data_IF_201131554522
#
_entry.id   IF_201131554522
#
_cell.length_a   1.000
_cell.length_b   1.000
_cell.length_c   1.000
_cell.angle_alpha   90.00
_cell.angle_beta   90.00
_cell.angle_gamma   90.00
#
_symmetry.space_group_name_H-M   'P 1'
#
loop_
_entity.id
_entity.type
_entity.pdbx_description
1 polymer ?
#
# COMPACT_ATOMS: atom_id res chain seq x y z
N UNK A 1 16.54 11.85 8.22
CA UNK A 1 16.59 10.54 7.83
C UNK A 1 17.43 10.39 6.54
N UNK A 2 18.43 9.71 6.54
CA UNK A 2 19.51 8.93 5.60
C UNK A 2 18.97 8.53 4.25
N UNK A 3 20.10 8.72 3.18
CA UNK A 3 19.12 8.36 2.27
C UNK A 3 18.84 6.43 2.27
N UNK A 4 19.59 6.05 2.84
CA UNK A 4 19.72 4.58 2.98
C UNK A 4 18.28 4.08 3.86
N UNK A 5 17.69 4.85 4.09
CA UNK A 5 16.66 4.68 5.57
C UNK A 5 15.13 4.67 4.12
N UNK A 6 15.30 6.22 3.60
CA UNK A 6 14.38 5.88 2.60
C UNK A 6 14.23 5.17 1.75
N UNK A 7 14.96 4.78 1.04
CA UNK A 7 15.36 3.52 0.12
C UNK A 7 14.31 2.32 0.69
N UNK A 8 15.06 1.94 1.83
CA UNK A 8 14.75 0.51 2.51
C UNK A 8 12.97 1.21 2.69
N UNK A 9 12.66 2.07 3.37
CA UNK A 9 11.16 1.65 3.94
C UNK A 9 10.08 2.42 2.24
N UNK A 10 10.58 3.07 1.55
CA UNK A 10 9.85 3.11 0.11
C UNK A 10 10.36 1.43 -0.18
N UNK A 11 11.14 0.74 -0.16
CA UNK A 11 10.96 -0.69 -1.05
C UNK A 11 10.07 -1.49 0.10
N UNK A 12 10.02 -1.30 1.12
CA UNK A 12 8.70 -2.03 2.18
C UNK A 12 7.70 -1.81 1.83
N UNK A 13 7.40 -0.36 1.83
CA UNK A 13 6.44 -0.20 1.28
C UNK A 13 5.77 -0.23 -0.45
N UNK A 14 6.60 -0.81 -1.12
CA UNK A 14 6.03 -1.10 -2.07
C UNK A 14 5.45 -2.45 -2.35
N UNK A 15 6.35 -3.46 -1.37
CA UNK A 15 6.05 -4.69 -1.26
C UNK A 15 4.93 -4.95 -0.54
N UNK A 16 4.46 -4.32 0.21
CA UNK A 16 3.12 -3.99 0.96
C UNK A 16 2.14 -3.67 0.15
N UNK A 17 2.10 -2.70 -1.12
CA UNK A 17 1.38 -2.21 -2.30
C UNK A 17 1.59 -3.01 -2.96
N UNK A 18 2.81 -4.09 -3.48
CA UNK A 18 2.27 -5.18 -4.41
C UNK A 18 1.16 -6.54 -3.68
N UNK A 19 1.35 -6.66 -2.36
CA UNK A 19 0.56 -7.51 -1.65
C UNK A 19 -0.65 -7.17 -1.87
N UNK A 20 -1.07 -5.71 -1.37
CA UNK A 20 -2.37 -5.03 -1.55
C UNK A 20 -3.31 -5.11 -2.74
N UNK A 21 -2.12 -5.40 -3.74
CA UNK A 21 -2.42 -5.09 -5.34
C UNK A 21 -3.12 -6.58 -5.56
N UNK A 22 -2.32 -7.70 -5.22
CA UNK A 22 -2.79 -8.96 -5.60
C UNK A 22 -4.01 -9.36 -4.52
N UNK A 23 -4.10 -9.49 -3.34
CA UNK A 23 -4.98 -9.19 -2.11
C UNK A 23 -6.69 -8.61 -3.15
N UNK A 24 -6.24 -7.70 -3.50
CA UNK A 24 -7.08 -6.68 -4.19
C UNK A 24 -7.43 -7.50 -5.19
N UNK A 25 -6.98 -8.08 -6.11
CA UNK A 25 -7.57 -8.96 -6.94
C UNK A 25 -7.89 -10.30 -6.44
N UNK A 26 -7.48 -11.23 -5.63
CA UNK A 26 -8.28 -12.21 -5.15
C UNK A 26 -9.70 -11.99 -4.38
N UNK A 27 -9.75 -10.41 -4.53
CA UNK A 27 -11.38 -10.48 -3.81
C UNK A 27 -12.71 -10.85 -5.43
N UNK A 28 -11.88 -10.93 -6.20
CA UNK A 28 -12.96 -11.24 -7.34
C UNK A 28 -13.04 -13.15 -7.46
N UNK A 29 -12.70 -13.42 -6.52
CA UNK A 29 -12.93 -15.01 -6.38
C UNK A 29 -14.10 -15.11 -6.17
N UNK A 30 -14.57 -16.28 -5.58
CA UNK A 30 -16.05 -16.46 -5.51
C UNK A 30 -15.93 -16.48 -3.70
N UNK A 31 -16.39 -15.06 -3.09
CA UNK A 31 -16.44 -14.83 -2.10
C UNK A 31 -17.81 -14.27 -1.53
N UNK A 32 -18.13 -14.58 -0.21
CA UNK A 32 -19.99 -13.58 0.12
C UNK A 32 -19.83 -12.29 0.35
N UNK A 33 -20.53 -11.48 0.03
CA UNK A 33 -19.90 -10.20 -0.56
C UNK A 33 -19.77 -9.25 -0.05
N UNK A 34 -20.17 -9.43 1.60
CA UNK A 34 -19.52 -8.68 2.94
C UNK A 34 -18.02 -9.09 3.21
N UNK A 35 -17.56 -9.64 2.79
CA UNK A 35 -15.87 -10.59 2.71
C UNK A 35 -15.60 -9.66 1.47
N UNK A 36 -16.03 -10.09 0.26
CA UNK A 36 -15.36 -9.10 -0.39
C UNK A 36 -15.21 -7.34 -0.19
N UNK A 37 -16.45 -7.29 0.03
CA UNK A 37 -16.21 -5.36 -0.63
C UNK A 37 -15.30 -4.89 1.32
N UNK A 38 -15.26 -6.14 2.48
CA UNK A 38 -14.13 -5.43 3.57
C UNK A 38 -12.87 -5.99 3.42
N UNK A 39 -12.47 -6.88 2.32
CA UNK A 39 -10.87 -6.98 1.90
C UNK A 39 -11.04 -5.95 1.08
N UNK A 40 -11.59 -5.59 -0.25
CA UNK A 40 -11.28 -4.25 -1.25
C UNK A 40 -11.55 -2.86 -0.25
N UNK A 41 -11.74 -2.85 0.63
CA UNK A 41 -11.48 -1.35 1.39
C UNK A 41 -9.94 -1.36 2.28
N UNK A 42 -9.87 -2.74 2.50
CA UNK A 42 -8.78 -2.86 3.81
C UNK A 42 -7.46 -2.86 2.56
N UNK A 43 -7.60 -3.60 1.72
CA UNK A 43 -6.42 -4.03 0.47
C UNK A 43 -6.54 -2.39 0.13
N UNK A 44 -7.31 -1.53 -0.63
CA UNK A 44 -7.55 -0.21 -1.35
C UNK A 44 -6.61 0.83 -0.67
N UNK A 45 -7.41 1.04 1.16
CA UNK A 45 -6.75 1.83 1.97
C UNK A 45 -5.49 1.86 2.12
N UNK A 46 -4.84 0.72 2.33
CA UNK A 46 -3.73 -0.21 2.91
C UNK A 46 -2.71 0.37 1.33
N UNK A 47 -3.30 -0.18 0.87
CA UNK A 47 -2.36 0.42 -0.57
C UNK A 47 -2.29 1.90 -1.27
N UNK A 48 -2.67 2.70 -1.27
CA UNK A 48 -3.02 4.14 -1.12
C UNK A 48 -2.29 4.78 0.15
N UNK A 49 -2.56 4.02 1.40
CA UNK A 49 -1.92 4.75 2.24
C UNK A 49 0.03 4.29 2.42
N UNK A 50 0.14 2.99 1.40
CA UNK A 50 1.50 2.71 0.93
C UNK A 50 2.22 3.88 0.19
N UNK A 51 1.47 4.04 -0.86
CA UNK A 51 1.27 5.28 -1.95
C UNK A 51 1.86 6.08 -1.03
N UNK A 52 0.95 7.08 -0.42
CA UNK A 52 1.10 8.08 0.32
C UNK A 52 2.58 8.54 0.81
N UNK A 53 2.84 7.00 1.32
CA UNK A 53 3.83 6.94 2.36
C UNK A 53 5.21 7.07 1.68
N UNK A 54 5.19 6.70 0.56
CA UNK A 54 6.36 6.94 -0.30
C UNK A 54 6.19 7.96 -0.69
N UNK A 55 5.60 8.81 -1.36
CA UNK A 55 5.72 9.75 -1.53
C UNK A 55 6.21 10.63 -0.55
N UNK A 56 5.57 10.79 0.36
CA UNK A 56 6.00 11.64 1.41
C UNK A 56 7.18 11.50 1.55
N UNK A 57 8.28 10.20 1.96
CA UNK A 57 9.05 9.53 1.75
C UNK A 57 10.55 10.49 0.95
N UNK A 58 10.20 10.81 -0.10
CA UNK A 58 10.85 11.55 -1.24
C UNK A 58 10.38 13.16 -1.37
N UNK A 59 9.54 13.39 -0.90
CA UNK A 59 8.84 15.14 -1.12
C UNK A 59 9.80 15.56 -0.01
N UNK A 60 10.66 16.82 -0.48
CA UNK A 60 11.17 17.56 0.24
C UNK A 60 10.26 18.47 1.67
N UNK A 61 10.21 18.28 2.38
CA UNK A 61 9.51 19.31 3.10
C UNK A 61 9.91 20.59 3.52
N UNK A 62 9.53 21.45 3.04
CA UNK A 62 9.73 22.98 2.71
C UNK A 62 9.52 23.24 4.39
N UNK A 63 11.00 23.65 4.34
CA UNK A 63 11.10 24.56 6.01
C UNK A 63 10.58 25.47 6.15
#
# INVERSE_FOLDING_TARGET
>A
MNQATRIVGATLMLAVMAFCGFGFLATFEPLDASTQLTWRIVYGLVGLACLGGIVALFVPRKS
#
